data_IF_702048966812
#
_entry.id   IF_702048966812
#
_cell.length_a   1.000
_cell.length_b   1.000
_cell.length_c   1.000
_cell.angle_alpha   90.00
_cell.angle_beta   90.00
_cell.angle_gamma   90.00
#
_symmetry.space_group_name_H-M   'P 1'
#
loop_
_entity.id
_entity.type
_entity.pdbx_description
1 polymer ?
#
# COMPACT_ATOMS: atom_id res chain seq x y z
N UNK A 1 51.71 -51.52 -45.23
CA UNK A 1 52.70 -52.06 -44.15
C UNK A 1 54.09 -51.08 -44.60
N UNK A 2 54.38 -50.00 -44.09
CA UNK A 2 55.27 -49.52 -44.30
C UNK A 2 54.99 -47.92 -42.85
N UNK A 3 56.32 -47.83 -41.85
CA UNK A 3 56.16 -46.90 -40.59
C UNK A 3 56.79 -45.55 -41.28
N UNK A 4 56.82 -44.72 -39.63
CA UNK A 4 57.25 -43.51 -39.13
C UNK A 4 57.68 -42.69 -40.29
N UNK A 5 57.44 -40.92 -40.16
CA UNK A 5 57.89 -40.35 -39.72
C UNK A 5 57.16 -39.48 -38.73
N UNK A 6 57.89 -39.26 -37.17
CA UNK A 6 58.50 -38.31 -36.82
C UNK A 6 58.05 -36.25 -37.44
N UNK A 7 57.72 -35.95 -35.99
CA UNK A 7 57.33 -34.63 -35.85
C UNK A 7 57.63 -34.20 -34.35
N UNK A 8 58.80 -33.32 -34.20
CA UNK A 8 58.87 -31.79 -33.46
C UNK A 8 57.90 -32.20 -32.26
N UNK A 9 59.31 -32.23 -31.19
CA UNK A 9 59.59 -31.47 -30.11
C UNK A 9 59.19 -29.71 -30.20
N UNK A 10 58.49 -29.80 -28.82
CA UNK A 10 59.14 -28.33 -28.24
C UNK A 10 58.69 -28.56 -26.47
N UNK A 11 59.86 -28.51 -25.68
CA UNK A 11 59.65 -27.96 -24.23
C UNK A 11 60.02 -26.80 -24.61
N UNK A 12 59.04 -25.73 -23.31
CA UNK A 12 59.05 -25.08 -22.90
C UNK A 12 57.72 -24.60 -22.27
N UNK A 13 57.76 -23.53 -21.07
CA UNK A 13 58.25 -23.97 -19.50
C UNK A 13 57.39 -23.39 -18.49
N UNK A 14 57.66 -23.83 -17.65
CA UNK A 14 57.51 -23.40 -16.24
C UNK A 14 57.35 -21.97 -16.10
N UNK A 15 56.32 -21.46 -15.87
CA UNK A 15 55.91 -19.97 -15.04
C UNK A 15 55.27 -20.23 -13.81
N UNK A 16 55.07 -19.96 -12.73
CA UNK A 16 54.33 -19.19 -11.78
C UNK A 16 52.81 -19.57 -11.41
N UNK A 17 52.88 -20.71 -10.58
CA UNK A 17 52.35 -20.32 -9.75
C UNK A 17 52.43 -19.53 -8.32
N UNK A 18 51.90 -18.31 -8.20
CA UNK A 18 51.32 -17.58 -7.21
C UNK A 18 51.12 -15.74 -7.15
N UNK A 19 50.58 -15.05 -6.29
CA UNK A 19 49.83 -15.44 -5.07
C UNK A 19 48.25 -14.85 -5.36
N UNK A 20 47.40 -15.85 -4.91
CA UNK A 20 46.43 -15.11 -4.19
C UNK A 20 45.67 -13.56 -3.92
N UNK A 21 44.79 -13.04 -5.06
CA UNK A 21 45.12 -11.28 -4.53
C UNK A 21 43.86 -11.66 -4.18
N UNK A 22 43.58 -11.48 -2.59
CA UNK A 22 42.84 -11.00 -1.87
C UNK A 22 42.79 -9.52 -2.00
N UNK A 23 41.72 -9.33 -3.19
CA UNK A 23 40.85 -8.19 -3.37
C UNK A 23 39.61 -8.19 -2.37
N UNK A 24 39.89 -8.11 -1.27
CA UNK A 24 38.54 -7.37 -0.19
C UNK A 24 38.38 -5.95 -0.66
N UNK A 25 37.01 -6.09 -1.46
CA UNK A 25 36.55 -4.12 -1.42
C UNK A 25 34.90 -5.39 -1.31
N UNK A 26 34.26 -6.67 -0.61
CA UNK A 26 33.26 -6.17 -0.09
C UNK A 26 33.07 -4.76 0.87
N UNK A 27 32.64 -3.77 -0.61
CA UNK A 27 32.26 -2.64 -0.10
C UNK A 27 30.75 -3.08 1.19
N UNK A 28 31.39 -3.46 2.36
CA UNK A 28 29.95 -3.44 3.26
C UNK A 28 29.62 -1.67 3.47
N UNK A 29 28.92 -1.39 2.48
CA UNK A 29 28.50 0.12 1.84
C UNK A 29 27.47 -0.16 3.74
N UNK A 30 27.57 0.32 4.69
CA UNK A 30 26.87 -0.08 5.93
C UNK A 30 25.64 0.95 5.45
N UNK A 31 24.38 0.13 5.72
CA UNK A 31 23.01 0.74 5.82
C UNK A 31 22.78 2.08 5.37
N UNK A 32 22.87 2.28 3.78
CA UNK A 32 22.35 3.96 3.46
C UNK A 32 21.45 4.64 3.59
N UNK A 33 21.57 5.84 3.87
CA UNK A 33 21.32 6.76 4.15
C UNK A 33 19.31 6.46 4.61
N UNK A 34 18.91 5.72 3.60
CA UNK A 34 17.26 5.17 3.56
C UNK A 34 16.98 4.30 4.83
N UNK A 35 17.94 3.31 4.52
CA UNK A 35 18.08 2.10 5.17
C UNK A 35 17.47 2.90 6.71
N UNK A 36 18.61 3.53 7.02
CA UNK A 36 18.78 4.23 8.60
C UNK A 36 17.08 4.69 8.89
N UNK A 37 16.63 5.24 7.98
CA UNK A 37 15.37 6.07 7.84
C UNK A 37 13.70 5.35 8.31
N UNK A 38 14.05 4.07 7.44
CA UNK A 38 12.65 2.88 7.68
C UNK A 38 12.33 3.36 8.94
N UNK A 39 13.47 2.36 9.97
CA UNK A 39 12.63 2.50 11.58
C UNK A 39 12.08 3.52 11.99
N UNK A 40 13.00 4.37 12.14
CA UNK A 40 12.67 5.74 12.89
C UNK A 40 11.44 6.19 12.27
N UNK A 41 10.67 6.25 10.46
CA UNK A 41 9.89 6.66 10.10
C UNK A 41 8.38 5.97 10.34
N UNK A 42 8.85 4.52 10.40
CA UNK A 42 7.67 3.99 10.74
C UNK A 42 7.57 3.58 12.92
N UNK A 43 8.40 3.86 13.84
CA UNK A 43 7.96 4.25 14.47
C UNK A 43 7.45 5.73 14.86
N UNK A 44 7.66 6.53 14.57
CA UNK A 44 7.07 7.93 14.48
C UNK A 44 5.70 7.87 13.84
N UNK A 45 5.64 6.96 12.87
CA UNK A 45 4.32 6.59 12.19
C UNK A 45 2.92 5.90 13.34
N UNK A 46 3.34 4.51 14.35
CA UNK A 46 2.78 4.31 15.06
C UNK A 46 2.42 5.28 16.16
N UNK A 47 3.78 6.22 16.69
CA UNK A 47 3.45 6.94 17.84
C UNK A 47 2.56 7.97 17.27
N UNK A 48 2.54 8.80 16.04
CA UNK A 48 1.09 9.54 15.87
C UNK A 48 0.31 8.62 16.13
N UNK A 49 0.06 7.36 15.58
CA UNK A 49 -1.35 6.85 15.35
C UNK A 49 -2.13 6.82 16.62
N UNK A 50 -0.73 6.23 17.40
CA UNK A 50 -1.20 6.16 19.17
C UNK A 50 -1.57 7.50 19.52
N UNK A 51 -1.20 8.56 19.62
CA UNK A 51 -1.47 9.77 20.27
C UNK A 51 -3.03 10.23 19.89
N UNK A 52 -3.15 10.26 18.21
CA UNK A 52 -4.43 10.35 17.46
C UNK A 52 -5.09 9.79 17.97
N UNK A 53 -5.37 8.08 17.97
CA UNK A 53 -6.55 7.43 18.90
C UNK A 53 -7.02 7.98 20.06
N UNK A 54 -5.46 8.02 20.85
CA UNK A 54 -5.75 8.20 22.12
C UNK A 54 -6.65 9.21 22.85
N UNK A 55 -6.21 10.39 21.73
CA UNK A 55 -6.24 11.87 21.10
C UNK A 55 -7.79 11.89 21.43
N UNK A 56 -8.36 11.19 20.47
CA UNK A 56 -9.96 10.81 20.04
C UNK A 56 -10.31 10.46 21.21
N UNK A 57 -10.18 9.80 21.69
CA UNK A 57 -10.90 8.63 22.85
C UNK A 57 -10.89 9.36 24.29
N UNK A 58 -10.13 10.10 24.57
CA UNK A 58 -9.58 11.06 25.45
C UNK A 58 -10.26 12.72 25.52
N UNK A 59 -11.03 12.44 24.23
CA UNK A 59 -11.42 14.02 23.61
C UNK A 59 -10.62 15.49 23.60
N UNK A 60 -9.22 15.43 23.39
CA UNK A 60 -8.02 16.20 23.31
C UNK A 60 -7.92 16.53 21.69
N UNK A 61 -8.78 16.76 21.75
CA UNK A 61 -8.89 17.93 19.94
C UNK A 61 -7.85 18.17 19.42
N UNK A 62 -6.86 18.68 20.01
CA UNK A 62 -5.36 19.17 19.91
C UNK A 62 -4.82 18.00 19.15
N UNK A 63 -4.51 16.87 19.76
CA UNK A 63 -3.95 16.07 20.00
C UNK A 63 -3.96 15.19 18.16
N UNK A 64 -5.64 15.16 17.95
CA UNK A 64 -5.95 14.58 16.66
C UNK A 64 -5.66 15.83 15.48
N UNK A 65 -6.26 17.11 15.81
CA UNK A 65 -5.49 18.50 14.69
C UNK A 65 -3.80 18.10 14.33
N UNK A 66 -3.18 17.83 15.34
CA UNK A 66 -1.73 18.17 15.26
C UNK A 66 -1.24 16.69 14.37
N UNK A 67 -1.74 15.62 15.08
CA UNK A 67 -1.17 14.15 14.72
C UNK A 67 -2.24 13.70 13.53
N UNK A 68 -2.90 13.91 13.06
CA UNK A 68 -3.69 13.18 11.79
C UNK A 68 -2.74 13.82 10.88
N UNK A 69 -2.54 15.21 10.59
CA UNK A 69 -1.68 15.60 8.96
C UNK A 69 -0.71 14.98 9.12
N UNK A 70 0.39 14.11 9.93
CA UNK A 70 1.43 13.70 10.16
C UNK A 70 1.08 12.41 9.84
N UNK A 71 0.58 11.48 9.64
CA UNK A 71 0.43 10.01 9.83
C UNK A 71 0.46 9.54 8.48
N UNK A 72 0.10 10.74 7.24
CA UNK A 72 0.15 9.83 5.76
C UNK A 72 2.06 10.54 5.33
N UNK A 73 1.66 11.73 5.77
CA UNK A 73 3.53 11.97 5.06
C UNK A 73 4.46 11.41 6.48
N UNK A 74 4.44 10.20 6.97
CA UNK A 74 5.64 9.90 7.69
C UNK A 74 4.94 8.32 7.41
N UNK A 75 3.88 7.57 6.96
CA UNK A 75 3.93 6.70 5.94
C UNK A 75 4.72 6.92 4.30
N UNK A 76 4.19 7.78 3.89
CA UNK A 76 4.95 7.75 2.42
C UNK A 76 6.01 8.02 2.67
N UNK A 77 6.74 8.61 3.54
CA UNK A 77 8.31 8.44 3.91
C UNK A 77 8.96 7.27 4.04
N UNK A 78 8.34 6.46 4.99
CA UNK A 78 8.62 5.09 5.07
C UNK A 78 8.66 4.09 4.16
N UNK A 79 7.25 4.69 3.06
CA UNK A 79 7.73 3.82 1.66
C UNK A 79 8.63 4.12 0.91
N UNK A 80 9.19 5.65 0.62
CA UNK A 80 9.99 6.06 0.10
C UNK A 80 11.60 5.47 0.73
N UNK A 81 11.70 5.58 1.84
CA UNK A 81 12.97 4.91 2.52
C UNK A 81 12.86 3.36 2.29
N UNK A 82 11.70 2.93 2.35
CA UNK A 82 11.88 1.51 1.42
C UNK A 82 11.77 1.38 -0.17
N UNK A 83 12.07 2.17 -0.83
CA UNK A 83 11.93 2.57 -2.05
C UNK A 83 10.76 2.08 -3.00
N UNK A 84 9.84 2.31 -2.29
CA UNK A 84 8.36 1.35 -2.86
C UNK A 84 8.11 2.59 -3.79
N UNK A 85 6.96 2.05 -4.88
CA UNK A 85 6.44 2.56 -5.80
C UNK A 85 6.03 4.36 -6.13
N UNK A 86 6.49 4.80 -6.96
CA UNK A 86 5.77 6.54 -6.86
C UNK A 86 4.16 6.25 -6.59
N UNK A 87 3.77 5.53 -7.39
CA UNK A 87 2.32 5.78 -7.59
C UNK A 87 1.67 5.07 -5.85
N UNK A 88 2.72 4.73 -5.18
CA UNK A 88 1.78 4.13 -3.44
C UNK A 88 2.32 5.64 -3.05
N UNK A 89 3.28 6.57 -3.09
CA UNK A 89 4.07 7.51 -2.67
C UNK A 89 2.60 8.96 -2.66
N UNK A 90 2.28 8.81 -4.28
CA UNK A 90 1.59 9.70 -4.55
C UNK A 90 -0.10 9.44 -3.59
N UNK A 91 -0.65 8.43 -3.97
CA UNK A 91 -1.58 7.44 -2.93
C UNK A 91 -2.03 8.05 -1.50
N UNK A 92 -0.34 7.78 -0.77
CA UNK A 92 -0.16 8.56 0.44
C UNK A 92 -0.40 10.09 0.52
N UNK A 93 0.03 11.02 -0.56
CA UNK A 93 -0.04 12.28 -0.35
C UNK A 93 -1.39 12.72 -0.63
N UNK A 94 -1.96 12.23 -1.51
CA UNK A 94 -3.45 12.52 -1.59
C UNK A 94 -4.47 12.35 -0.73
N UNK A 95 -3.99 10.93 0.24
CA UNK A 95 -4.50 10.42 1.59
C UNK A 95 -3.96 11.61 2.70
N UNK A 96 -2.97 12.25 2.60
CA UNK A 96 -2.93 12.89 3.12
C UNK A 96 -3.55 14.66 3.24
N UNK A 97 -3.58 14.96 1.93
CA UNK A 97 -4.48 16.02 1.34
C UNK A 97 -6.00 15.98 2.01
N UNK A 98 -6.30 14.72 2.28
CA UNK A 98 -7.92 14.11 2.21
C UNK A 98 -7.88 14.04 4.07
N UNK A 99 -7.28 14.02 4.82
CA UNK A 99 -7.32 14.05 6.42
C UNK A 99 -6.99 15.55 6.00
N UNK A 100 -6.54 16.14 5.64
CA UNK A 100 -6.05 17.62 6.17
C UNK A 100 -7.08 18.64 5.51
N UNK A 101 -8.33 18.15 4.77
CA UNK A 101 -9.51 18.60 4.06
C UNK A 101 -10.36 18.52 4.91
N UNK A 102 -10.58 17.40 5.36
CA UNK A 102 -11.72 16.83 6.41
C UNK A 102 -12.02 17.45 7.94
N UNK A 103 -10.62 17.71 8.31
CA UNK A 103 -10.29 18.83 9.41
C UNK A 103 -11.18 19.97 9.80
N UNK A 104 -11.85 20.58 8.46
CA UNK A 104 -12.55 21.48 8.37
C UNK A 104 -13.95 21.43 7.97
N UNK A 105 -14.76 22.08 9.19
CA UNK A 105 -16.05 21.73 8.95
C UNK A 105 -16.67 22.50 8.24
N UNK A 106 -16.37 21.78 6.55
CA UNK A 106 -17.31 22.36 5.60
C UNK A 106 -17.62 21.18 4.57
N UNK A 107 -18.84 21.14 3.98
CA UNK A 107 -19.23 20.48 2.80
C UNK A 107 -18.09 21.00 1.66
N UNK A 108 -17.81 21.91 1.25
CA UNK A 108 -16.82 22.32 0.17
C UNK A 108 -15.80 21.62 0.35
N UNK A 109 -14.79 21.53 2.15
CA UNK A 109 -13.84 20.90 2.39
C UNK A 109 -13.86 19.57 2.49
N UNK A 110 -15.19 19.36 2.85
CA UNK A 110 -15.71 17.19 2.69
C UNK A 110 -15.05 16.75 0.95
N UNK A 111 -15.96 17.30 0.13
CA UNK A 111 -16.02 17.20 -1.43
C UNK A 111 -14.72 17.18 -1.85
N UNK A 112 -13.78 18.39 -1.27
CA UNK A 112 -12.48 18.77 -1.34
C UNK A 112 -11.28 17.30 -1.31
N UNK A 113 -11.93 17.44 0.34
CA UNK A 113 -10.99 15.87 0.85
C UNK A 113 -11.17 14.54 -0.22
N UNK A 114 -12.78 14.50 -0.42
CA UNK A 114 -13.33 13.32 -1.21
C UNK A 114 -12.42 13.12 -2.30
N UNK A 115 -12.66 14.20 -2.87
CA UNK A 115 -11.49 14.51 -4.03
C UNK A 115 -10.08 14.04 -4.02
N UNK A 116 -9.83 14.26 -3.22
CA UNK A 116 -8.34 14.33 -3.06
C UNK A 116 -8.16 12.72 -2.91
N UNK A 117 -8.84 12.18 -1.66
CA UNK A 117 -8.75 10.41 -1.76
C UNK A 117 -9.14 9.96 -2.74
N UNK A 118 -9.83 10.29 -3.49
CA UNK A 118 -9.88 9.22 -4.70
C UNK A 118 -9.08 9.48 -5.73
N UNK A 119 -8.54 10.79 -5.88
CA UNK A 119 -7.02 10.47 -6.66
C UNK A 119 -6.21 9.67 -6.00
N UNK A 120 -5.96 9.56 -4.59
CA UNK A 120 -5.19 8.75 -3.82
C UNK A 120 -5.45 7.18 -4.60
N UNK A 121 -7.09 6.98 -4.08
CA UNK A 121 -7.80 5.68 -4.93
C UNK A 121 -7.37 5.20 -6.39
N UNK A 122 -7.44 5.98 -7.20
CA UNK A 122 -7.14 6.00 -8.59
C UNK A 122 -5.61 5.72 -8.92
N UNK A 123 -4.70 6.48 -7.80
CA UNK A 123 -3.02 5.82 -8.10
C UNK A 123 -2.98 4.38 -7.50
N UNK A 124 -3.65 3.75 -6.70
CA UNK A 124 -3.81 2.69 -5.93
C UNK A 124 -4.04 1.83 -6.94
N UNK A 125 -5.47 1.84 -7.76
CA UNK A 125 -5.63 0.91 -8.57
C UNK A 125 -4.87 1.03 -9.97
N UNK A 126 -4.42 1.74 -10.51
CA UNK A 126 -2.68 1.89 -10.90
C UNK A 126 -2.11 1.08 -10.56
N UNK A 127 -1.15 1.69 -9.52
CA UNK A 127 -0.39 0.33 -8.65
C UNK A 127 -0.60 -1.28 -8.88
N UNK A 128 -1.81 -1.17 -8.37
CA UNK A 128 -2.23 -2.66 -8.24
C UNK A 128 -2.38 -3.28 -9.68
N UNK A 129 -2.59 -2.46 -10.75
CA UNK A 129 -2.57 -3.41 -12.25
C UNK A 129 -3.73 -4.00 -12.65
N UNK A 130 -4.12 -4.39 -13.99
CA UNK A 130 -4.90 -5.42 -14.49
C UNK A 130 -5.22 -6.75 -13.84
N UNK A 131 -4.98 -6.81 -12.69
CA UNK A 131 -5.08 -8.65 -11.84
C UNK A 131 -6.57 -8.61 -11.67
N UNK A 132 -6.83 -9.55 -12.13
CA UNK A 132 -8.23 -10.01 -12.02
C UNK A 132 -8.66 -10.56 -10.87
N UNK A 133 -9.34 -9.67 -10.20
CA UNK A 133 -9.76 -9.96 -9.25
C UNK A 133 -10.84 -11.23 -9.36
N UNK A 134 -10.96 -11.97 -8.11
CA UNK A 134 -12.20 -14.04 -8.60
C UNK A 134 -13.35 -12.66 -8.91
N UNK A 135 -14.29 -13.42 -9.90
CA UNK A 135 -15.53 -13.22 -10.09
C UNK A 135 -16.30 -12.86 -8.77
N UNK A 136 -16.36 -14.18 -8.17
CA UNK A 136 -16.77 -14.21 -6.93
C UNK A 136 -16.50 -12.68 -5.77
N UNK A 137 -15.34 -12.41 -5.52
CA UNK A 137 -14.98 -11.61 -4.84
C UNK A 137 -15.50 -10.00 -5.62
N UNK A 138 -15.49 -9.81 -6.67
CA UNK A 138 -16.17 -8.81 -7.30
C UNK A 138 -17.75 -8.62 -7.24
N UNK A 139 -18.47 -9.74 -7.38
CA UNK A 139 -19.67 -9.78 -7.37
C UNK A 139 -20.11 -9.60 -5.59
N UNK A 140 -19.21 -9.99 -4.92
CA UNK A 140 -19.99 -9.92 -3.39
C UNK A 140 -19.57 -8.57 -2.99
N UNK A 141 -18.37 -7.63 -3.70
CA UNK A 141 -18.11 -6.47 -3.48
C UNK A 141 -19.39 -5.45 -3.91
N UNK A 142 -19.81 -6.08 -5.26
CA UNK A 142 -21.32 -5.07 -6.07
C UNK A 142 -21.93 -5.63 -5.22
N UNK A 143 -22.33 -6.53 -4.72
CA UNK A 143 -24.10 -6.78 -3.62
C UNK A 143 -23.58 -5.79 -2.06
N UNK A 144 -23.00 -6.14 -1.79
CA UNK A 144 -22.43 -4.86 -0.22
C UNK A 144 -22.20 -3.38 -0.89
N UNK A 145 -21.40 -3.08 -1.94
CA UNK A 145 -21.74 -2.05 -2.57
C UNK A 145 -23.32 -1.32 -2.61
N UNK A 146 -24.18 -2.21 -3.67
CA UNK A 146 -25.09 -1.62 -3.62
C UNK A 146 -26.35 -1.69 -2.93
N UNK A 147 -26.39 -2.63 -2.34
CA UNK A 147 -26.89 -2.69 -0.71
C UNK A 147 -26.82 -1.77 0.07
N UNK A 148 -25.42 -1.34 0.54
CA UNK A 148 -25.00 -0.35 1.40
C UNK A 148 -25.47 0.87 0.46
N UNK A 149 -25.22 1.35 -0.36
CA UNK A 149 -25.93 3.08 -1.00
C UNK A 149 -27.30 3.13 -0.67
N UNK A 150 -27.85 1.66 -1.36
CA UNK A 150 -29.63 1.64 -1.38
C UNK A 150 -30.52 2.07 -0.12
N UNK A 151 -29.55 1.70 1.32
CA UNK A 151 -29.67 1.73 2.69
C UNK A 151 -29.38 3.17 3.11
N UNK A 152 -28.50 3.72 2.31
CA UNK A 152 -28.31 4.97 2.91
C UNK A 152 -28.60 6.08 2.12
N UNK A 153 -29.13 5.52 1.22
CA UNK A 153 -29.43 6.90 0.37
C UNK A 153 -30.50 7.65 0.47
N UNK A 154 -31.51 7.25 1.44
CA UNK A 154 -32.88 8.40 1.90
C UNK A 154 -31.54 9.36 3.11
N UNK A 155 -30.79 9.04 3.77
CA UNK A 155 -30.46 9.48 4.92
C UNK A 155 -29.33 10.41 4.57
N UNK A 156 -28.91 10.63 3.10
CA UNK A 156 -27.99 11.14 2.50
C UNK A 156 -28.25 12.88 2.22
N UNK A 157 -27.86 13.50 2.10
CA UNK A 157 -28.11 14.92 1.65
C UNK A 157 -28.44 14.96 -0.05
N UNK A 158 -29.06 15.65 -0.38
CA UNK A 158 -29.80 15.35 -1.55
C UNK A 158 -28.45 15.27 -2.78
N UNK A 159 -27.29 16.67 -2.37
CA UNK A 159 -26.30 17.15 -3.21
C UNK A 159 -25.08 15.93 -2.94
N UNK A 160 -25.12 15.42 -1.54
CA UNK A 160 -24.15 14.35 -1.69
C UNK A 160 -24.30 13.64 -2.30
N UNK A 161 -25.36 12.52 -2.43
CA UNK A 161 -25.94 10.85 -3.06
C UNK A 161 -24.95 10.90 -4.14
N UNK A 162 -24.67 11.67 -4.67
CA UNK A 162 -23.83 11.31 -6.36
C UNK A 162 -22.42 11.42 -6.26
N UNK A 163 -21.48 12.09 -5.61
CA UNK A 163 -20.52 12.27 -4.82
C UNK A 163 -20.18 10.94 -4.08
N UNK A 164 -20.99 10.60 -3.42
CA UNK A 164 -20.47 9.81 -2.28
C UNK A 164 -20.61 7.99 -3.13
N UNK A 165 -22.24 8.19 -4.14
CA UNK A 165 -21.98 6.65 -4.69
C UNK A 165 -20.98 6.83 -5.24
N UNK A 166 -20.54 7.58 -6.60
CA UNK A 166 -19.36 7.71 -7.52
C UNK A 166 -18.07 7.40 -6.90
N UNK A 167 -17.56 8.15 -5.63
CA UNK A 167 -16.47 7.66 -4.65
C UNK A 167 -16.46 6.33 -4.01
N UNK A 168 -18.14 5.65 -3.02
CA UNK A 168 -17.83 4.30 -2.95
C UNK A 168 -17.61 3.44 -4.17
N UNK A 169 -18.42 3.58 -5.33
CA UNK A 169 -17.83 2.64 -6.56
C UNK A 169 -16.33 2.54 -6.52
N UNK A 170 -15.94 3.71 -6.69
CA UNK A 170 -14.02 3.74 -6.80
C UNK A 170 -13.33 2.75 -6.14
N UNK A 171 -13.80 3.31 -4.45
CA UNK A 171 -13.47 2.79 -3.41
C UNK A 171 -13.74 1.13 -3.29
N UNK A 172 -14.38 0.72 -3.71
CA UNK A 172 -15.22 -0.65 -4.10
C UNK A 172 -14.14 -1.53 -5.01
N UNK A 173 -13.72 -0.46 -5.88
CA UNK A 173 -13.22 -0.97 -7.09
C UNK A 173 -11.57 -1.28 -6.36
N UNK A 174 -11.42 0.00 -6.12
CA UNK A 174 -9.89 -0.63 -5.08
C UNK A 174 -9.55 -1.48 -4.26
N UNK A 175 -10.41 -1.61 -3.11
CA UNK A 175 -10.55 -2.73 -2.61
C UNK A 175 -11.01 -3.84 -3.10
N UNK A 176 -11.49 -4.27 -3.92
CA UNK A 176 -11.79 -5.59 -4.51
C UNK A 176 -10.27 -6.09 -5.44
N UNK A 177 -9.34 -4.68 -6.38
CA UNK A 177 -8.21 -5.24 -6.66
C UNK A 177 -6.88 -5.14 -5.66
N UNK A 178 -6.96 -4.88 -4.44
CA UNK A 178 -6.02 -4.89 -3.34
C UNK A 178 -5.76 -6.30 -3.24
N UNK A 179 -6.29 -7.29 -3.22
CA UNK A 179 -5.99 -8.82 -2.96
C UNK A 179 -5.18 -9.23 -4.45
N UNK A 180 -4.66 -8.39 -5.14
CA UNK A 180 -3.95 -8.37 -6.51
C UNK A 180 -2.44 -8.94 -6.07
N UNK A 181 -2.19 -7.66 -4.63
CA UNK A 181 -0.91 -7.85 -4.26
C UNK A 181 -0.94 -8.93 -2.86
N UNK A 182 -1.69 -10.03 -2.91
CA UNK A 182 -1.83 -10.67 -1.49
C UNK A 182 -2.95 -10.55 -0.35
N UNK A 183 -2.81 -10.90 0.39
CA UNK A 183 -4.05 -11.39 1.42
C UNK A 183 -3.83 -10.24 2.10
N UNK A 184 -2.61 -9.68 2.47
CA UNK A 184 -2.40 -8.15 2.94
C UNK A 184 -3.12 -6.43 3.10
N UNK A 185 -2.72 -6.84 1.65
CA UNK A 185 -3.41 -5.93 0.75
C UNK A 185 -4.82 -5.85 0.42
N UNK A 186 -5.35 -6.99 0.54
CA UNK A 186 -6.56 -7.47 0.04
C UNK A 186 -7.75 -6.82 1.70
N UNK A 187 -6.87 -7.59 3.13
CA UNK A 187 -7.30 -6.37 4.37
C UNK A 187 -7.34 -5.47 4.69
N UNK A 188 -6.16 -5.16 3.93
CA UNK A 188 -6.19 -3.52 3.95
C UNK A 188 -7.29 -2.32 2.76
N UNK A 189 -7.45 -3.06 2.12
CA UNK A 189 -8.33 -2.70 0.90
C UNK A 189 -9.96 -2.56 1.90
N UNK A 190 -10.05 -3.63 2.21
CA UNK A 190 -11.60 -4.10 3.11
C UNK A 190 -11.62 -3.06 3.97
N UNK A 191 -10.52 -2.57 4.86
CA UNK A 191 -10.23 -2.12 6.09
C UNK A 191 -10.86 -0.20 6.05
N UNK A 192 -9.98 -0.36 4.38
CA UNK A 192 -10.45 0.96 3.95
C UNK A 192 -12.21 1.55 3.87
N UNK A 193 -12.42 0.25 3.51
CA UNK A 193 -13.90 0.40 2.35
C UNK A 193 -14.67 0.36 4.09
N UNK A 194 -14.48 -0.13 4.78
CA UNK A 194 -14.99 -0.22 6.14
C UNK A 194 -15.00 1.39 6.96
N UNK A 195 -13.80 2.08 6.80
CA UNK A 195 -13.64 3.19 7.67
C UNK A 195 -14.02 4.52 6.93
N UNK A 196 -14.31 4.30 5.35
CA UNK A 196 -14.93 5.09 4.76
C UNK A 196 -16.76 4.88 4.82
N UNK A 197 -17.16 3.82 4.58
CA UNK A 197 -18.22 3.21 5.17
C UNK A 197 -18.62 4.03 6.65
N UNK A 198 -18.22 3.77 7.69
CA UNK A 198 -18.28 4.80 9.23
C UNK A 198 -18.39 6.23 8.91
N UNK A 199 -17.63 6.63 8.00
CA UNK A 199 -18.33 7.84 7.54
C UNK A 199 -19.19 8.21 7.10
N UNK A 200 -19.83 7.67 6.08
CA UNK A 200 -21.03 7.30 5.14
C UNK A 200 -22.11 7.29 6.43
N UNK A 201 -22.31 6.20 7.12
CA UNK A 201 -23.42 6.46 8.08
C UNK A 201 -23.37 7.28 8.76
N UNK A 202 -22.44 8.20 9.10
CA UNK A 202 -22.31 9.63 10.02
C UNK A 202 -23.02 10.35 9.71
N UNK A 203 -22.53 10.59 7.58
CA UNK A 203 -23.35 11.47 6.85
C UNK A 203 -25.29 11.13 6.79
N UNK A 204 -24.88 10.31 7.02
CA UNK A 204 -26.63 9.60 6.71
C UNK A 204 -27.44 9.26 8.13
N UNK A 205 -27.05 10.23 9.30
CA UNK A 205 -27.82 9.88 10.50
C UNK A 205 -28.08 8.89 11.04
N UNK A 206 -27.22 7.71 10.69
CA UNK A 206 -27.16 6.23 10.75
C UNK A 206 -27.07 6.48 12.53
N UNK A 207 -27.36 5.42 12.95
CA UNK A 207 -27.00 4.95 14.87
C UNK A 207 -25.48 4.76 14.79
N UNK A 208 -24.61 5.38 15.26
CA UNK A 208 -23.40 5.03 15.43
C UNK A 208 -22.31 4.53 16.54
N UNK A 209 -21.36 3.90 16.41
CA UNK A 209 -20.80 3.44 17.63
C UNK A 209 -20.18 4.46 18.39
N UNK A 210 -19.77 3.95 20.07
CA UNK A 210 -19.38 4.65 20.95
C UNK A 210 -17.97 4.97 20.15
N UNK A 211 -17.79 6.50 20.14
CA UNK A 211 -16.19 7.03 19.90
C UNK A 211 -16.27 6.74 18.44
N UNK A 212 -17.39 6.90 17.59
CA UNK A 212 -17.02 6.75 15.85
C UNK A 212 -16.09 7.24 15.15
N UNK A 213 -15.03 8.02 15.42
CA UNK A 213 -13.94 9.03 15.03
C UNK A 213 -12.53 7.95 15.52
N UNK A 214 -12.87 6.94 16.17
CA UNK A 214 -11.84 6.11 16.97
C UNK A 214 -11.88 5.35 15.61
N UNK A 215 -13.45 4.59 15.55
CA UNK A 215 -13.03 3.26 14.86
C UNK A 215 -12.99 4.28 13.41
N UNK A 216 -13.29 5.01 12.88
CA UNK A 216 -12.99 5.38 11.61
C UNK A 216 -11.19 5.46 11.18
N UNK A 217 -10.46 5.95 12.37
CA UNK A 217 -9.09 6.47 12.37
C UNK A 217 -8.64 5.21 12.28
N UNK A 218 -8.62 4.07 13.30
CA UNK A 218 -8.37 2.79 13.65
C UNK A 218 -8.35 1.95 12.30
N UNK A 219 -9.49 1.89 11.95
CA UNK A 219 -9.57 1.12 10.81
C UNK A 219 -8.71 1.69 9.46
N UNK A 220 -8.88 3.06 9.41
CA UNK A 220 -8.07 3.78 8.11
C UNK A 220 -6.62 3.90 8.50
N UNK A 221 -6.28 4.00 9.54
CA UNK A 221 -4.67 3.66 9.28
C UNK A 221 -4.13 2.26 9.32
N UNK A 222 -4.88 1.28 10.10
CA UNK A 222 -4.11 -0.12 9.43
C UNK A 222 -4.82 -0.32 8.08
N UNK A 223 -5.86 0.28 7.28
CA UNK A 223 -5.80 0.23 6.11
C UNK A 223 -4.55 0.44 5.17
N UNK A 224 -4.01 1.76 5.66
CA UNK A 224 -3.28 2.76 4.84
C UNK A 224 -1.73 1.50 4.95
N UNK A 225 -1.59 1.07 6.24
CA UNK A 225 -0.45 0.19 7.30
C UNK A 225 -0.44 -1.02 6.26
N UNK A 226 -1.79 -1.52 5.64
CA UNK A 226 -1.46 -3.21 5.34
C UNK A 226 -1.76 -2.43 3.43
N UNK A 227 -2.17 -1.61 2.98
CA UNK A 227 -1.80 -1.40 1.73
C UNK A 227 -0.24 -1.12 1.65
N UNK A 228 0.11 -0.44 2.33
CA UNK A 228 1.51 0.42 2.23
C UNK A 228 2.68 -1.11 2.15
N UNK A 229 1.94 -1.73 2.99
CA UNK A 229 3.30 -2.83 3.43
C UNK A 229 2.82 -4.09 2.42
N UNK A 230 1.66 -4.26 2.07
CA UNK A 230 1.79 -4.68 0.89
C UNK A 230 1.91 -5.10 -0.24
N UNK A 231 1.75 -3.49 -1.12
CA UNK A 231 2.39 -2.98 -1.76
C UNK A 231 4.07 -2.91 -1.83
N UNK A 232 5.21 -3.05 -0.98
CA UNK A 232 5.94 -2.99 -0.62
C UNK A 232 6.61 -4.11 -0.40
N UNK A 233 5.68 -5.61 -0.16
CA UNK A 233 6.31 -6.90 -0.14
C UNK A 233 6.53 -7.47 -1.24
N UNK A 234 7.89 -8.27 -1.64
CA UNK A 234 8.26 -9.08 -2.26
C UNK A 234 7.02 -9.33 -3.89
N UNK A 235 6.96 -9.53 -4.91
CA UNK A 235 6.39 -10.08 -5.51
C UNK A 235 6.35 -11.61 -5.39
N UNK A 236 5.18 -12.03 -4.98
CA UNK A 236 5.19 -13.53 -4.82
C UNK A 236 5.66 -13.98 -6.26
N UNK A 237 6.88 -14.73 -6.22
CA UNK A 237 8.03 -16.00 -6.87
C UNK A 237 6.34 -16.40 -7.10
N UNK A 238 6.63 -16.63 -8.84
CA UNK A 238 5.50 -17.14 -9.80
C UNK A 238 6.50 -18.73 -9.44
N UNK A 239 6.09 -19.28 -8.84
CA UNK A 239 6.63 -20.96 -8.21
C UNK A 239 6.56 -21.48 -9.48
N UNK A 240 7.62 -21.97 -10.21
CA UNK A 240 8.42 -23.17 -11.06
C UNK A 240 7.24 -23.09 -12.49
N UNK A 241 7.66 -22.78 -13.55
CA UNK A 241 8.26 -22.75 -14.63
C UNK A 241 9.72 -23.16 -15.12
N UNK A 242 10.06 -24.57 -14.30
CA UNK A 242 10.64 -25.24 -14.80
C UNK A 242 10.66 -26.62 -15.40
N UNK A 243 10.25 -27.04 -16.79
CA UNK A 243 11.20 -28.18 -17.23
C UNK A 243 10.44 -29.20 -16.90
N UNK A 244 10.08 -30.14 -17.60
CA UNK A 244 10.19 -31.01 -18.43
C UNK A 244 10.15 -31.16 -19.81
N UNK A 245 11.91 -30.31 -20.64
CA UNK A 245 12.33 -30.71 -21.28
C UNK A 245 12.60 -32.37 -21.41
N UNK A 246 12.57 -33.40 -22.10
CA UNK A 246 12.47 -34.70 -21.50
C UNK A 246 13.26 -34.82 -23.32
N UNK A 247 14.38 -35.80 -22.93
CA UNK A 247 15.85 -36.01 -24.06
C UNK A 247 14.41 -36.60 -25.39
N UNK A 248 15.09 -36.34 -25.99
CA UNK A 248 14.91 -37.01 -27.40
C UNK A 248 15.53 -38.16 -27.22
N UNK A 249 15.26 -39.42 -27.38
CA UNK A 249 16.05 -40.85 -27.75
C UNK A 249 14.71 -41.50 -28.07
#
# INVERSE_FOLDING_TARGET
MSAEADRDRRTNTDTGRGPRGAGRTGADAGPGRRDRLVRPLLIAFLVAGAVDLVGVLAGIELAHQIAKPLLMPLLAGYALARRGPRLLVAALLFGWGGDTFLLFDSDTAFLVGMGSFAVGHICYLWLFGRAHSSPVAALGYAVVLTVFVALLWNGLPADMRVPIAGYSMLLTAMACRAGALGMRAAVGGGLFLLSDGLIATGIADWPQLPAPDFWVMFTYLAAQYLLTTGALAPAPERTGRTTTDGPRD
#
